data_IF_730045610883
#
_entry.id   IF_730045610883
#
_cell.length_a   1.000
_cell.length_b   1.000
_cell.length_c   1.000
_cell.angle_alpha   90.00
_cell.angle_beta   90.00
_cell.angle_gamma   90.00
#
_symmetry.space_group_name_H-M   'P 1'
#
loop_
_entity.id
_entity.type
_entity.pdbx_description
1 polymer ?
#
# COMPACT_ATOMS: atom_id res chain seq x y z
N UNK A 1 -0.43 -21.55 27.09
CA UNK A 1 -0.69 -21.80 26.15
C UNK A 1 -1.71 -21.34 25.16
N UNK A 2 -1.11 -20.09 24.17
CA UNK A 2 -2.20 -19.76 23.77
C UNK A 2 -2.53 -20.46 22.29
N UNK A 3 -4.39 -20.81 22.62
CA UNK A 3 -4.67 -21.60 21.66
C UNK A 3 -5.20 -20.91 20.16
N UNK A 4 -4.66 -21.73 19.12
CA UNK A 4 -5.48 -21.04 17.76
C UNK A 4 -6.94 -20.83 17.90
N UNK A 5 -6.90 -19.53 17.61
CA UNK A 5 -8.59 -19.21 17.33
C UNK A 5 -9.50 -19.14 16.24
N UNK A 6 -9.98 -20.14 15.79
CA UNK A 6 -10.80 -20.12 14.90
C UNK A 6 -11.92 -18.92 14.26
N UNK A 7 -11.80 -18.08 12.95
CA UNK A 7 -12.79 -17.69 12.47
C UNK A 7 -13.35 -18.08 11.11
N UNK A 8 -14.50 -18.15 11.09
CA UNK A 8 -15.54 -18.52 9.55
C UNK A 8 -15.77 -17.36 9.45
N UNK A 9 -15.83 -17.16 7.76
CA UNK A 9 -16.25 -15.80 7.01
C UNK A 9 -17.33 -16.55 6.26
N UNK A 10 -18.43 -16.48 5.92
CA UNK A 10 -19.55 -16.30 4.75
C UNK A 10 -19.58 -15.37 3.44
N UNK A 11 -19.00 -16.24 2.48
CA UNK A 11 -19.00 -15.59 1.43
C UNK A 11 -20.52 -15.63 0.23
N UNK A 12 -21.09 -15.01 -0.38
CA UNK A 12 -21.32 -15.25 -1.53
C UNK A 12 -20.84 -15.73 -2.82
N UNK A 13 -21.73 -15.99 -3.45
CA UNK A 13 -20.67 -17.13 -4.66
C UNK A 13 -19.77 -16.27 -5.34
N UNK A 14 -20.40 -14.82 -5.73
CA UNK A 14 -19.55 -14.10 -6.60
C UNK A 14 -18.90 -13.17 -5.79
N UNK A 15 -18.54 -13.32 -4.78
CA UNK A 15 -17.69 -12.48 -3.87
C UNK A 15 -16.48 -13.69 -3.55
N UNK A 16 -16.74 -14.88 -3.60
CA UNK A 16 -15.77 -16.27 -3.10
C UNK A 16 -15.40 -16.22 -4.52
N UNK A 17 -15.74 -15.78 -6.07
CA UNK A 17 -15.20 -15.85 -7.36
C UNK A 17 -14.28 -15.11 -7.21
N UNK A 18 -14.75 -13.79 -6.97
CA UNK A 18 -13.52 -12.46 -7.35
C UNK A 18 -12.18 -12.87 -6.35
N UNK A 19 -12.90 -12.98 -4.80
CA UNK A 19 -11.60 -13.72 -4.19
C UNK A 19 -10.60 -14.49 -4.72
N UNK A 20 -11.25 -15.91 -5.43
CA UNK A 20 -10.55 -16.56 -5.83
C UNK A 20 -9.69 -16.39 -7.40
N UNK A 21 -9.98 -15.55 -8.05
CA UNK A 21 -9.56 -14.52 -8.90
C UNK A 21 -8.25 -14.12 -9.02
N UNK A 22 -8.63 -13.02 -7.71
CA UNK A 22 -7.65 -12.25 -7.36
C UNK A 22 -6.47 -12.93 -6.83
N UNK A 23 -7.25 -14.33 -5.82
CA UNK A 23 -5.48 -15.13 -5.30
C UNK A 23 -4.68 -15.63 -6.13
N UNK A 24 -5.28 -15.85 -7.46
CA UNK A 24 -4.31 -16.28 -8.30
C UNK A 24 -3.60 -15.16 -9.06
N UNK A 25 -4.72 -14.15 -9.09
CA UNK A 25 -3.36 -12.56 -9.61
C UNK A 25 -2.04 -12.51 -8.67
N UNK A 26 -2.46 -12.37 -7.54
CA UNK A 26 -1.75 -12.00 -6.52
C UNK A 26 -0.84 -13.37 -6.16
N UNK A 27 -0.79 -14.64 -6.39
CA UNK A 27 0.01 -15.83 -6.31
C UNK A 27 -0.25 -16.38 -5.08
N UNK A 28 -1.20 -16.37 -4.53
CA UNK A 28 -1.65 -17.24 -3.62
C UNK A 28 -2.39 -18.32 -4.36
N UNK A 29 -2.24 -19.59 -3.12
CA UNK A 29 -3.11 -20.69 -3.47
C UNK A 29 -3.95 -21.19 -3.43
N UNK A 30 -4.79 -20.28 -2.29
CA UNK A 30 -5.65 -20.55 -1.56
C UNK A 30 -6.57 -18.67 -1.43
N UNK A 31 -7.87 -18.84 -1.38
CA UNK A 31 -8.41 -17.82 -1.49
C UNK A 31 -8.44 -17.27 0.07
N UNK A 32 -8.73 -18.39 0.75
CA UNK A 32 -8.02 -17.84 2.36
C UNK A 32 -7.24 -17.53 2.52
N UNK A 33 -5.78 -17.79 1.49
CA UNK A 33 -4.31 -17.14 2.27
C UNK A 33 -4.40 -15.87 2.06
N UNK A 34 -5.08 -15.60 1.15
CA UNK A 34 -5.42 -14.01 -0.01
C UNK A 34 -6.07 -13.55 1.43
N UNK A 35 -7.60 -13.52 1.80
CA UNK A 35 -8.27 -13.09 2.48
C UNK A 35 -7.86 -12.64 4.08
N UNK A 36 -6.92 -13.97 4.31
CA UNK A 36 -6.30 -13.72 5.52
C UNK A 36 -4.90 -12.19 5.65
N UNK A 37 -4.23 -12.83 4.54
CA UNK A 37 -3.29 -11.45 4.20
C UNK A 37 -3.95 -9.82 4.56
N UNK A 38 -4.60 -10.26 3.05
CA UNK A 38 -5.31 -8.67 3.32
C UNK A 38 -6.10 -8.08 4.83
N UNK A 39 -7.09 -9.24 5.47
CA UNK A 39 -7.10 -9.13 7.02
C UNK A 39 -6.00 -8.28 7.89
N UNK A 40 -4.91 -9.24 7.70
CA UNK A 40 -3.65 -8.73 8.74
C UNK A 40 -2.81 -7.88 8.44
N UNK A 41 -3.23 -7.31 7.29
CA UNK A 41 -2.47 -5.93 6.22
C UNK A 41 -3.04 -4.84 6.78
N UNK A 42 -4.02 -4.67 6.16
CA UNK A 42 -5.17 -3.59 6.80
C UNK A 42 -5.66 -3.96 8.37
N UNK A 43 -5.38 -4.65 9.13
CA UNK A 43 -5.33 -4.22 10.49
C UNK A 43 -3.93 -3.92 10.69
N UNK A 44 -2.66 -4.66 10.35
CA UNK A 44 -1.30 -3.45 10.78
C UNK A 44 -1.34 -2.00 9.95
N UNK A 45 -2.27 -1.52 8.81
CA UNK A 45 -2.28 -0.61 8.22
C UNK A 45 -2.68 0.14 9.50
N UNK A 46 -4.11 -0.02 9.94
CA UNK A 46 -4.53 0.73 11.47
C UNK A 46 -3.98 0.08 12.65
N UNK A 47 -3.34 -0.63 12.87
CA UNK A 47 -2.50 0.05 13.87
C UNK A 47 -1.08 0.75 14.25
N UNK A 48 -0.58 0.46 13.05
CA UNK A 48 0.73 1.27 13.32
C UNK A 48 -0.26 2.53 12.70
N UNK A 49 -1.08 3.23 12.90
CA UNK A 49 -1.18 4.67 13.25
C UNK A 49 0.33 5.35 14.23
N UNK A 50 0.52 5.05 14.08
CA UNK A 50 2.10 6.51 14.12
C UNK A 50 1.50 7.39 13.15
N UNK A 51 1.80 8.58 13.91
CA UNK A 51 1.63 9.63 12.95
C UNK A 51 2.85 9.89 12.03
N UNK A 52 3.87 8.99 11.75
CA UNK A 52 4.79 9.44 10.75
C UNK A 52 4.92 8.20 9.76
N UNK A 53 3.60 7.18 10.00
CA UNK A 53 3.86 6.25 8.84
C UNK A 53 2.41 6.07 8.15
N UNK A 54 2.10 6.21 6.80
CA UNK A 54 0.50 5.98 6.76
C UNK A 54 0.70 5.81 4.91
N UNK A 55 0.05 4.17 5.16
CA UNK A 55 -0.36 3.97 3.47
C UNK A 55 -1.06 4.54 2.73
N UNK A 56 -1.11 5.44 1.47
CA UNK A 56 -1.37 6.44 0.97
C UNK A 56 -1.57 5.08 -0.48
N UNK A 57 -3.15 4.92 -0.74
CA UNK A 57 -4.11 4.06 -1.76
C UNK A 57 -4.70 5.21 -2.92
N UNK A 58 -3.70 5.10 -4.18
CA UNK A 58 -3.76 5.97 -5.19
C UNK A 58 -4.85 5.34 -6.23
N UNK A 59 -5.79 5.78 -6.95
CA UNK A 59 -6.20 5.33 -8.13
C UNK A 59 -5.08 6.02 -9.36
N UNK A 60 -4.43 4.64 -10.41
CA UNK A 60 -3.31 5.49 -11.03
C UNK A 60 -4.72 5.14 -12.73
N UNK A 61 -4.68 5.87 -13.49
CA UNK A 61 -5.71 5.73 -14.53
C UNK A 61 -4.55 5.36 -15.95
N UNK A 62 -3.54 5.66 -15.91
CA UNK A 62 -2.15 5.29 -17.08
C UNK A 62 -1.27 4.24 -16.60
N UNK A 63 -2.15 3.31 -15.78
CA UNK A 63 -0.83 2.54 -14.88
C UNK A 63 -0.43 1.47 -16.40
N UNK A 64 -0.81 1.49 -17.36
CA UNK A 64 0.26 0.68 -18.37
C UNK A 64 1.11 1.07 -18.92
N UNK A 65 1.38 2.60 -19.18
CA UNK A 65 2.23 3.29 -19.75
C UNK A 65 3.35 3.19 -18.52
N UNK A 66 3.04 3.54 -17.39
CA UNK A 66 3.70 3.70 -16.05
C UNK A 66 4.52 2.49 -15.80
N UNK A 67 4.13 1.42 -16.04
CA UNK A 67 4.34 0.23 -16.15
C UNK A 67 5.69 0.10 -16.97
N UNK A 68 5.35 0.24 -18.50
CA UNK A 68 6.04 0.22 -19.12
C UNK A 68 7.59 1.30 -19.40
N UNK A 69 7.63 2.18 -18.69
CA UNK A 69 8.01 3.31 -18.71
C UNK A 69 9.43 3.06 -17.78
N UNK A 70 8.91 2.23 -16.09
CA UNK A 70 9.70 1.85 -15.53
C UNK A 70 10.13 0.27 -16.07
N UNK A 71 9.74 -0.48 -16.39
CA UNK A 71 10.78 -1.51 -17.05
C UNK A 71 11.65 -1.32 -18.03
N UNK A 72 10.95 -0.02 -19.08
CA UNK A 72 12.06 0.29 -19.48
C UNK A 72 13.41 0.78 -19.56
N UNK A 73 13.04 1.94 -18.40
CA UNK A 73 13.81 2.66 -17.42
C UNK A 73 14.31 1.58 -16.54
N UNK A 74 14.58 0.31 -16.05
CA UNK A 74 15.03 -0.68 -15.40
C UNK A 74 14.60 -0.21 -13.38
N UNK A 75 13.78 0.97 -13.72
CA UNK A 75 13.58 1.27 -12.39
C UNK A 75 12.45 0.19 -11.44
N UNK A 76 12.58 -1.62 -11.77
CA UNK A 76 11.90 -2.81 -11.25
C UNK A 76 10.26 -2.13 -11.38
N UNK A 77 9.43 -1.53 -9.86
CA UNK A 77 8.30 -1.35 -9.74
C UNK A 77 7.96 -0.15 -9.79
N UNK A 78 6.01 0.03 -10.69
CA UNK A 78 6.11 1.38 -10.22
C UNK A 78 6.01 2.08 -9.05
N UNK A 79 5.70 1.09 -8.20
CA UNK A 79 5.74 1.46 -6.45
C UNK A 79 7.39 2.09 -6.14
N UNK A 80 7.80 1.52 -6.40
CA UNK A 80 9.45 1.91 -5.94
C UNK A 80 9.65 3.34 -6.81
N UNK A 81 9.20 3.55 -8.13
CA UNK A 81 9.17 4.49 -8.85
C UNK A 81 8.48 5.34 -8.04
N UNK A 82 7.32 5.85 -8.22
CA UNK A 82 7.09 6.72 -7.34
C UNK A 82 7.19 7.10 -5.54
N UNK A 83 7.67 6.19 -4.97
CA UNK A 83 8.77 6.61 -3.78
C UNK A 83 10.00 6.81 -4.27
N UNK A 84 10.41 6.87 -5.18
CA UNK A 84 11.49 7.81 -5.73
C UNK A 84 11.33 9.17 -6.33
N UNK A 85 10.36 9.42 -7.34
CA UNK A 85 9.67 10.67 -7.41
C UNK A 85 9.36 11.29 -6.72
N UNK A 86 8.50 11.02 -5.36
CA UNK A 86 8.30 11.75 -4.45
C UNK A 86 9.57 12.75 -3.63
N UNK A 87 10.51 11.67 -3.83
CA UNK A 87 11.83 11.57 -2.46
C UNK A 87 12.96 12.72 -3.55
N UNK A 88 12.66 12.68 -4.60
CA UNK A 88 13.17 13.48 -6.03
C UNK A 88 13.16 14.85 -5.71
N UNK A 89 11.67 14.97 -5.74
CA UNK A 89 11.23 16.26 -5.93
C UNK A 89 10.86 16.91 -4.61
N UNK A 90 10.78 16.69 -3.63
CA UNK A 90 10.89 16.91 -2.42
C UNK A 90 12.52 17.16 -2.15
N UNK A 91 13.52 16.89 -2.77
CA UNK A 91 15.04 16.96 -2.37
C UNK A 91 15.37 18.07 -3.65
N UNK A 92 14.52 18.42 -4.79
CA UNK A 92 14.63 19.62 -5.65
C UNK A 92 14.33 20.99 -5.02
N UNK A 93 13.15 20.85 -4.37
CA UNK A 93 11.79 21.49 -3.92
C UNK A 93 11.79 22.02 -2.57
N UNK A 94 13.04 22.34 -1.99
CA UNK A 94 13.24 22.36 -0.65
C UNK A 94 12.06 23.19 0.13
N UNK A 95 11.42 22.82 1.39
CA UNK A 95 10.97 23.95 1.68
C UNK A 95 12.02 25.04 2.40
N UNK A 96 11.31 26.16 2.09
CA UNK A 96 12.19 27.23 3.02
C UNK A 96 12.33 27.08 4.39
N UNK A 97 13.15 27.91 4.86
CA UNK A 97 13.49 27.87 6.78
C UNK A 97 12.25 28.21 7.24
N UNK A 98 11.41 29.18 6.95
CA UNK A 98 9.92 29.94 7.16
C UNK A 98 9.01 28.95 7.14
N UNK A 99 9.17 27.80 6.08
CA UNK A 99 7.88 26.82 5.71
C UNK A 99 8.73 25.56 6.48
N UNK A 100 9.50 24.98 7.10
CA UNK A 100 10.13 23.97 7.82
C UNK A 100 9.67 24.21 8.93
N UNK A 101 10.04 25.50 9.77
CA UNK A 101 9.27 25.72 11.05
C UNK A 101 7.49 25.82 11.34
N UNK A 102 7.20 26.13 10.17
CA UNK A 102 5.38 25.78 10.19
C UNK A 102 4.94 24.51 9.89
N UNK A 103 5.57 23.58 9.17
CA UNK A 103 5.48 22.19 9.30
C UNK A 103 6.08 21.29 10.72
N UNK A 104 7.07 21.90 11.28
CA UNK A 104 7.21 21.42 12.43
C UNK A 104 6.62 21.43 13.27
N UNK A 105 6.40 23.30 13.67
CA UNK A 105 5.36 23.83 14.67
C UNK A 105 3.82 22.58 14.65
N UNK A 106 3.51 22.37 12.76
CA UNK A 106 1.97 21.48 12.89
C UNK A 106 2.18 20.11 12.78
N UNK A 107 3.08 19.38 12.83
CA UNK A 107 3.61 17.74 13.46
C UNK A 107 3.75 17.89 14.58
N UNK A 108 3.93 18.99 15.91
CA UNK A 108 4.54 18.21 16.98
C UNK A 108 3.21 18.96 18.15
N UNK A 109 2.11 19.91 17.20
CA UNK A 109 0.80 20.14 17.76
C UNK A 109 -0.32 18.82 17.75
#
# INVERSE_FOLDING_TARGET
>A
MGGKRKMSLTLDDQLLACLSEKAKVDGFEKPAALARYLIINGLNDMTEQTDRVKTLRVKIENYQEIAAYVREKKFGKPEYFAAYAMEYYMNKNQLSAAQKARAERSIEG
#
